data_IF_825477694261
#
_entry.id   IF_825477694261
#
_cell.length_a   1.000
_cell.length_b   1.000
_cell.length_c   1.000
_cell.angle_alpha   90.00
_cell.angle_beta   90.00
_cell.angle_gamma   90.00
#
_symmetry.space_group_name_H-M   'P 1'
#
loop_
_entity.id
_entity.type
_entity.pdbx_description
1 polymer ?
#
# COMPACT_ATOMS: atom_id res chain seq x y z
N UNK A 1 12.32 -8.60 3.57
CA UNK A 1 11.16 -8.09 3.98
C UNK A 1 11.18 -7.27 5.55
N UNK A 2 12.54 -7.41 6.01
CA UNK A 2 13.32 -7.11 7.35
C UNK A 2 13.10 -5.52 7.65
N UNK A 3 13.37 -4.86 6.57
CA UNK A 3 13.58 -3.22 6.77
C UNK A 3 12.10 -3.02 6.93
N UNK A 4 11.02 -3.54 6.09
CA UNK A 4 9.79 -3.04 6.11
C UNK A 4 8.78 -3.82 7.34
N UNK A 5 9.56 -4.50 8.55
CA UNK A 5 8.78 -5.12 10.17
C UNK A 5 8.34 -3.80 10.59
N UNK A 6 7.10 -4.17 10.88
CA UNK A 6 6.03 -4.00 12.07
C UNK A 6 6.85 -3.47 13.23
N UNK A 7 6.85 -2.10 13.29
CA UNK A 7 7.63 -1.50 14.67
C UNK A 7 6.42 -0.21 15.10
N UNK A 8 5.96 -0.42 16.59
CA UNK A 8 4.51 -0.10 17.09
C UNK A 8 6.05 1.63 17.50
N UNK A 9 6.79 1.24 17.82
CA UNK A 9 7.82 2.95 18.26
C UNK A 9 7.64 3.91 17.35
N UNK A 10 8.27 3.06 15.64
CA UNK A 10 7.90 4.09 14.47
C UNK A 10 6.93 4.59 14.28
N UNK A 11 5.76 3.61 14.36
CA UNK A 11 4.37 3.39 14.08
C UNK A 11 4.03 5.22 14.98
N UNK A 12 4.37 5.02 16.32
CA UNK A 12 3.85 5.78 17.04
C UNK A 12 4.42 7.48 17.08
N UNK A 13 6.14 7.26 16.81
CA UNK A 13 6.89 8.87 16.14
C UNK A 13 6.27 9.01 14.80
N UNK A 14 5.86 8.46 13.88
CA UNK A 14 5.48 8.99 12.37
C UNK A 14 4.24 9.49 12.60
N UNK A 15 3.43 9.08 13.60
CA UNK A 15 1.84 9.74 13.83
C UNK A 15 1.94 10.69 14.41
N UNK A 16 2.50 10.65 15.29
CA UNK A 16 2.39 12.40 16.33
C UNK A 16 3.59 13.26 15.56
N UNK A 17 4.37 12.98 14.41
CA UNK A 17 4.94 13.75 13.63
C UNK A 17 4.10 14.41 12.64
N UNK A 18 3.28 13.51 12.33
CA UNK A 18 2.86 14.56 10.90
C UNK A 18 0.74 14.38 11.77
N UNK A 19 0.67 14.16 13.03
CA UNK A 19 -0.61 14.80 13.86
C UNK A 19 -2.15 13.74 13.32
N UNK A 20 -1.48 12.20 13.01
CA UNK A 20 -2.32 11.59 12.77
C UNK A 20 -2.89 10.10 13.76
N UNK A 21 -2.53 10.48 15.26
CA UNK A 21 -2.35 9.80 16.21
C UNK A 21 -3.52 8.84 16.39
N UNK A 22 -4.97 9.68 16.09
CA UNK A 22 -6.57 9.47 16.08
C UNK A 22 -7.14 9.36 14.51
N UNK A 23 -6.61 9.45 13.42
CA UNK A 23 -6.37 9.28 12.29
C UNK A 23 -6.63 7.58 12.10
N UNK A 24 -7.87 7.57 11.25
CA UNK A 24 -7.55 6.27 9.73
C UNK A 24 -6.81 6.75 8.95
N UNK A 25 -5.89 6.22 8.90
CA UNK A 25 -5.12 6.35 7.66
C UNK A 25 -4.79 5.23 6.54
N UNK A 26 -5.34 5.60 5.25
CA UNK A 26 -4.79 4.86 3.72
C UNK A 26 -3.80 5.34 3.50
N UNK A 27 -2.88 4.04 2.96
CA UNK A 27 -1.79 4.60 2.01
C UNK A 27 -1.71 4.10 0.82
N UNK A 28 -1.14 4.85 -0.13
CA UNK A 28 -0.65 4.89 -1.75
C UNK A 28 0.63 5.10 -1.64
N UNK A 29 1.11 4.56 -2.52
CA UNK A 29 2.85 4.36 -2.96
C UNK A 29 3.06 4.35 -4.00
N UNK A 30 3.07 5.25 -5.32
CA UNK A 30 3.39 5.23 -6.29
C UNK A 30 3.95 6.40 -7.36
N UNK A 31 4.10 6.34 -8.22
CA UNK A 31 4.41 7.60 -9.12
C UNK A 31 3.10 7.72 -9.56
N UNK A 32 2.76 9.32 -10.17
CA UNK A 32 1.89 9.70 -10.30
C UNK A 32 1.40 9.68 -11.85
N UNK A 33 1.26 8.62 -11.96
CA UNK A 33 0.71 8.36 -13.63
C UNK A 33 -0.17 7.73 -14.01
N UNK A 34 -0.74 7.61 -14.91
CA UNK A 34 -2.37 6.67 -15.31
C UNK A 34 -2.88 5.16 -14.68
N UNK A 35 -1.03 4.21 -14.80
CA UNK A 35 -1.21 3.11 -14.29
C UNK A 35 -1.78 2.89 -13.01
N UNK A 36 -1.23 4.01 -11.82
CA UNK A 36 -1.38 4.05 -10.54
C UNK A 36 -2.60 4.45 -10.41
N UNK A 37 -3.42 5.15 -11.07
CA UNK A 37 -5.35 5.37 -11.19
C UNK A 37 -5.47 6.76 -9.56
N UNK A 38 -4.63 7.51 -9.13
CA UNK A 38 -4.77 8.21 -8.25
C UNK A 38 -6.61 8.82 -8.67
N UNK A 39 -6.83 9.52 -10.23
CA UNK A 39 -8.45 9.91 -9.71
C UNK A 39 -9.39 8.51 -9.12
N UNK A 40 -9.25 7.77 -9.58
CA UNK A 40 -9.75 6.44 -9.00
C UNK A 40 -9.79 6.42 -7.35
N UNK A 41 -8.79 6.46 -6.74
CA UNK A 41 -7.95 6.52 -5.42
C UNK A 41 -8.76 7.79 -4.78
N UNK A 42 -8.85 8.59 -5.45
CA UNK A 42 -9.56 9.90 -4.84
C UNK A 42 -11.28 9.71 -4.51
N UNK A 43 -11.84 9.39 -5.56
CA UNK A 43 -13.64 9.14 -5.49
C UNK A 43 -13.50 7.98 -4.68
N UNK A 44 -12.42 6.64 -4.46
CA UNK A 44 -13.05 5.49 -4.03
C UNK A 44 -12.72 6.24 -2.54
N UNK A 45 -11.87 7.25 -2.14
CA UNK A 45 -11.34 8.27 -0.66
C UNK A 45 -12.42 8.68 -0.08
N UNK A 46 -13.53 9.69 -1.22
CA UNK A 46 -14.09 10.46 -0.89
C UNK A 46 -15.73 10.04 -0.51
N UNK A 47 -16.08 8.41 -1.02
CA UNK A 47 -16.75 7.46 -0.61
C UNK A 47 -16.72 6.91 1.06
N UNK A 48 -14.76 6.54 0.74
CA UNK A 48 -14.86 5.91 2.59
C UNK A 48 -14.91 6.98 3.41
N UNK A 49 -14.69 8.46 3.32
CA UNK A 49 -14.63 9.67 4.23
C UNK A 49 -16.03 9.61 4.79
N UNK A 50 -17.05 9.43 3.83
CA UNK A 50 -18.45 9.29 4.84
C UNK A 50 -18.88 8.22 5.35
N UNK A 51 -17.87 7.12 5.57
CA UNK A 51 -18.27 6.17 6.60
C UNK A 51 -16.91 6.65 7.78
N UNK A 52 -15.91 6.67 7.17
CA UNK A 52 -14.93 7.22 8.53
C UNK A 52 -14.36 8.74 8.51
N UNK A 53 -14.94 9.89 8.96
CA UNK A 53 -14.69 11.35 8.70
C UNK A 53 -13.34 11.85 9.00
N UNK A 54 -12.88 10.93 9.90
CA UNK A 54 -11.37 11.04 10.46
C UNK A 54 -10.23 10.58 9.38
N UNK A 55 -10.65 9.96 8.42
CA UNK A 55 -9.71 9.19 7.68
C UNK A 55 -8.84 10.53 7.03
N UNK A 56 -7.65 9.54 6.54
CA UNK A 56 -6.50 10.33 6.32
C UNK A 56 -5.76 9.83 5.17
N UNK A 57 -5.67 9.87 3.65
CA UNK A 57 -5.28 9.53 2.72
C UNK A 57 -3.68 9.83 2.55
N UNK A 58 -2.63 8.91 2.67
CA UNK A 58 -1.48 9.28 2.30
C UNK A 58 -0.56 9.13 0.92
N UNK A 59 -0.43 9.47 0.20
CA UNK A 59 -0.26 10.07 -1.07
C UNK A 59 1.72 9.79 -1.01
N UNK A 60 2.63 9.04 -1.38
CA UNK A 60 3.76 9.08 -1.51
C UNK A 60 4.13 8.77 -2.75
N UNK A 61 4.98 9.47 -3.23
CA UNK A 61 5.53 9.31 -4.97
C UNK A 61 6.14 11.06 -5.66
N UNK A 62 6.19 11.03 -6.29
CA UNK A 62 5.74 12.11 -7.46
C UNK A 62 5.27 11.61 -9.25
N UNK A 63 4.97 12.51 -9.66
CA UNK A 63 4.92 12.56 -11.39
C UNK A 63 3.91 13.45 -11.82
N UNK A 64 3.46 13.07 -13.46
CA UNK A 64 3.16 14.11 -14.07
C UNK A 64 1.49 14.34 -13.72
N UNK A 65 1.02 13.90 -13.62
CA UNK A 65 -0.49 14.36 -12.81
C UNK A 65 -0.34 14.46 -11.69
N UNK A 66 0.16 14.56 -10.66
CA UNK A 66 0.29 15.03 -9.21
C UNK A 66 -0.48 16.60 -9.39
N UNK A 67 -0.36 17.32 -10.60
CA UNK A 67 -0.98 18.87 -10.48
C UNK A 67 -2.70 18.53 -10.81
N UNK A 68 -2.96 17.50 -11.56
CA UNK A 68 -4.40 17.03 -11.97
C UNK A 68 -4.97 16.33 -10.81
N UNK A 69 -3.91 15.93 -9.77
CA UNK A 69 -4.85 15.05 -8.58
C UNK A 69 -4.86 16.23 -7.58
N UNK A 70 -4.19 16.96 -7.17
CA UNK A 70 -4.75 18.03 -6.10
C UNK A 70 -5.75 18.46 -6.89
N UNK A 71 -5.98 19.27 -7.75
CA UNK A 71 -7.01 19.74 -8.27
C UNK A 71 -8.36 18.92 -8.22
N UNK A 72 -9.01 17.46 -8.69
CA UNK A 72 -9.87 16.76 -8.61
C UNK A 72 -9.78 16.72 -6.83
N UNK A 73 -8.21 16.22 -5.99
CA UNK A 73 -8.96 16.57 -4.69
C UNK A 73 -9.75 18.02 -4.28
N UNK A 74 -9.26 19.29 -4.02
CA UNK A 74 -10.22 20.68 -4.33
C UNK A 74 -11.30 20.46 -4.91
N UNK A 75 -11.90 19.58 -6.08
CA UNK A 75 -12.89 19.50 -6.58
C UNK A 75 -13.79 18.87 -5.79
N UNK A 76 -13.40 17.59 -5.35
CA UNK A 76 -14.04 16.66 -4.12
C UNK A 76 -14.00 17.25 -2.93
N UNK A 77 -13.69 18.48 -2.74
CA UNK A 77 -13.79 18.54 -1.32
C UNK A 77 -12.78 18.13 0.12
N UNK A 78 -12.10 16.87 -0.43
CA UNK A 78 -11.35 16.40 0.25
C UNK A 78 -9.94 16.78 0.25
N UNK A 79 -9.90 17.41 -0.13
CA UNK A 79 -7.33 18.42 0.04
C UNK A 79 -7.41 18.15 1.49
N UNK A 80 -8.30 18.40 1.99
CA UNK A 80 -7.96 18.62 3.92
C UNK A 80 -7.87 17.59 4.57
N UNK A 81 -7.89 16.73 3.92
CA UNK A 81 -8.00 14.95 4.24
C UNK A 81 -6.79 14.39 3.58
N UNK A 82 -5.80 15.28 2.62
CA UNK A 82 -4.93 14.00 1.74
C UNK A 82 -3.91 15.00 2.89
N UNK A 83 -2.44 14.43 2.73
CA UNK A 83 -1.10 14.21 2.85
C UNK A 83 -0.54 13.67 1.70
N UNK A 84 0.05 14.90 1.42
CA UNK A 84 0.94 14.70 -0.01
C UNK A 84 2.43 14.57 0.23
N UNK A 85 3.16 13.42 0.31
CA UNK A 85 4.22 13.39 1.03
C UNK A 85 5.21 13.17 0.22
N UNK A 86 5.01 13.21 -1.38
CA UNK A 86 6.30 14.13 -2.24
C UNK A 86 7.01 12.06 -2.34
N UNK A 87 8.22 12.09 -2.81
CA UNK A 87 9.29 11.14 -2.97
C UNK A 87 10.04 11.20 -1.60
N UNK A 88 9.93 9.83 -1.00
CA UNK A 88 10.42 9.60 -0.05
C UNK A 88 11.68 8.49 -0.43
N UNK A 89 12.87 8.10 0.55
CA UNK A 89 13.97 7.58 0.51
C UNK A 89 13.48 6.65 2.07
N UNK A 90 12.81 6.90 2.46
CA UNK A 90 12.73 5.94 4.01
C UNK A 90 10.71 5.40 3.91
N UNK A 91 10.49 4.87 2.52
CA UNK A 91 9.64 4.27 3.05
C UNK A 91 8.72 3.16 3.46
N UNK A 92 9.26 2.82 3.90
CA UNK A 92 9.64 1.72 5.49
C UNK A 92 8.65 2.10 5.90
N UNK A 93 9.15 3.57 6.91
CA UNK A 93 8.73 4.24 7.99
C UNK A 93 7.12 4.50 7.65
N UNK A 94 7.08 5.14 6.76
CA UNK A 94 5.69 5.61 6.16
C UNK A 94 4.86 4.28 6.13
N UNK A 95 5.03 3.13 5.79
CA UNK A 95 4.05 1.77 5.85
C UNK A 95 3.91 1.78 7.57
N UNK A 96 4.52 2.63 8.39
CA UNK A 96 4.29 2.08 10.11
C UNK A 96 3.09 2.99 10.26
N UNK A 97 3.15 3.90 9.95
CA UNK A 97 2.29 4.91 9.77
C UNK A 97 0.48 4.69 9.33
N UNK A 98 0.15 3.41 8.66
CA UNK A 98 -0.56 3.40 7.54
C UNK A 98 -1.67 2.39 8.41
N UNK A 99 -2.68 2.48 8.27
CA UNK A 99 -3.61 1.64 8.71
C UNK A 99 -4.02 0.34 7.67
N UNK A 100 -4.57 0.64 6.27
CA UNK A 100 -4.19 0.20 5.02
C UNK A 100 -3.63 0.28 4.18
N UNK A 101 -3.34 -0.21 2.98
CA UNK A 101 -2.52 0.02 1.94
C UNK A 101 -3.83 0.23 0.52
N UNK A 102 -3.80 0.43 -0.36
CA UNK A 102 -4.80 0.66 -1.49
C UNK A 102 -4.01 1.14 -2.67
N UNK A 103 -4.77 0.33 -3.74
CA UNK A 103 -3.79 0.05 -4.87
C UNK A 103 -4.53 0.03 -6.30
N UNK A 104 -5.63 0.96 -6.69
CA UNK A 104 -6.64 0.31 -8.02
C UNK A 104 -6.26 1.16 -9.01
N UNK A 105 -4.85 0.37 -9.03
CA UNK A 105 -3.99 0.25 -10.48
C UNK A 105 -4.37 -0.35 -11.77
N UNK A 106 -4.82 0.11 -12.81
CA UNK A 106 -5.47 0.32 -14.28
C UNK A 106 -4.63 -1.16 -14.56
N UNK A 107 -3.31 -1.40 -14.30
CA UNK A 107 -2.40 -2.37 -14.52
C UNK A 107 -1.18 -2.27 -13.92
N UNK A 108 -0.61 -3.45 -13.33
CA UNK A 108 0.56 -4.02 -12.95
C UNK A 108 1.54 -5.00 -13.40
N UNK A 109 2.61 -4.77 -13.52
CA UNK A 109 3.64 -6.00 -13.13
C UNK A 109 3.22 -6.86 -11.56
N UNK A 110 4.58 -7.68 -11.13
CA UNK A 110 4.50 -7.53 -9.70
C UNK A 110 4.25 -6.34 -9.36
N UNK A 111 3.29 -5.41 -8.11
CA UNK A 111 3.98 -4.46 -7.99
C UNK A 111 4.74 -4.24 -6.63
N UNK A 112 6.07 -4.24 -6.05
CA UNK A 112 7.07 -4.42 -5.13
C UNK A 112 6.28 -3.56 -4.05
N UNK A 113 5.87 -2.56 -3.75
CA UNK A 113 4.95 -1.49 -3.26
C UNK A 113 4.09 -2.48 -2.01
N UNK A 114 3.57 -2.84 -3.09
CA UNK A 114 2.19 -3.97 -2.29
C UNK A 114 2.88 -5.25 -1.53
N UNK A 115 3.93 -5.76 -2.01
CA UNK A 115 4.80 -6.72 -0.97
C UNK A 115 4.82 -5.85 0.35
N UNK A 116 5.91 -4.94 -0.06
CA UNK A 116 6.36 -4.17 0.82
C UNK A 116 5.45 -3.78 2.31
N UNK A 117 4.15 -3.17 1.88
CA UNK A 117 3.03 -3.00 2.57
C UNK A 117 2.95 -4.24 3.71
N UNK A 118 2.51 -5.11 2.89
CA UNK A 118 2.02 -6.88 3.32
C UNK A 118 3.38 -7.15 4.45
N UNK A 119 4.67 -6.55 3.76
CA UNK A 119 5.89 -7.25 4.64
C UNK A 119 5.73 -5.85 6.30
N UNK A 120 4.98 -5.21 6.46
CA UNK A 120 4.54 -4.14 6.92
C UNK A 120 3.73 -4.80 8.01
N UNK A 121 3.10 -5.79 7.91
CA UNK A 121 1.45 -6.07 8.19
C UNK A 121 0.37 -5.46 7.59
N UNK A 122 0.26 -4.77 6.61
CA UNK A 122 -0.75 -4.09 6.13
C UNK A 122 -1.45 -5.01 5.75
N UNK A 123 -2.84 -4.18 6.08
CA UNK A 123 -4.19 -4.94 5.16
C UNK A 123 -4.33 -4.33 4.09
N UNK A 124 -4.36 -5.28 3.03
CA UNK A 124 -3.96 -4.41 1.35
C UNK A 124 -5.30 -4.25 0.54
N UNK A 125 -5.30 -3.49 -0.21
CA UNK A 125 -6.49 -3.77 -1.17
C UNK A 125 -6.10 -3.42 -2.33
N UNK A 126 -6.19 -4.22 -3.29
CA UNK A 126 -5.82 -3.75 -4.90
C UNK A 126 -7.19 -4.01 -5.49
N UNK A 127 -6.78 -3.25 -7.03
CA UNK A 127 -8.27 -4.22 -8.00
C UNK A 127 -7.57 -5.55 -8.40
N UNK A 128 -8.59 -5.94 -9.73
CA UNK A 128 -8.40 -6.66 -10.08
C UNK A 128 -7.55 -6.63 -11.30
N UNK A 129 -6.90 -5.80 -11.41
CA UNK A 129 -5.80 -5.68 -12.74
C UNK A 129 -4.60 -5.57 -12.30
N UNK A 130 -4.18 -6.02 -10.76
CA UNK A 130 -3.32 -6.23 -10.24
C UNK A 130 -3.09 -7.74 -10.03
N UNK A 131 -1.87 -8.04 -10.55
CA UNK A 131 -1.76 -9.88 -10.64
C UNK A 131 -2.28 -10.51 -9.15
N UNK A 132 -3.03 -11.58 -9.20
CA UNK A 132 -3.34 -12.35 -7.58
C UNK A 132 -2.09 -12.58 -7.16
N UNK A 133 -0.85 -13.09 -7.88
CA UNK A 133 0.23 -13.38 -7.00
C UNK A 133 0.63 -12.40 -6.11
N UNK A 134 0.41 -11.27 -6.17
CA UNK A 134 0.63 -10.15 -4.83
C UNK A 134 0.15 -10.20 -4.12
N UNK A 135 -1.16 -11.36 -3.70
CA UNK A 135 -2.04 -11.91 -2.59
C UNK A 135 -1.40 -12.90 -1.83
N UNK A 136 -0.65 -12.10 -0.96
CA UNK A 136 0.81 -13.03 -0.11
C UNK A 136 0.58 -12.98 1.37
N UNK A 137 -0.43 -12.37 1.79
CA UNK A 137 -0.86 -12.57 3.28
C UNK A 137 -2.65 -12.62 3.29
N UNK A 138 -3.42 -13.65 4.23
CA UNK A 138 -4.37 -13.70 4.43
C UNK A 138 -5.34 -12.07 4.56
N UNK A 139 -4.80 -10.83 4.65
CA UNK A 139 -5.44 -9.61 4.73
C UNK A 139 -5.26 -8.76 3.92
N UNK A 140 -4.41 -9.38 2.46
CA UNK A 140 -4.81 -8.64 1.00
C UNK A 140 -5.86 -9.50 0.17
N UNK A 141 -6.65 -8.46 -0.48
CA UNK A 141 -7.70 -8.80 -0.89
C UNK A 141 -7.91 -7.67 -2.67
N UNK A 142 -8.61 -8.01 -3.38
CA UNK A 142 -8.63 -7.86 -4.83
C UNK A 142 -10.29 -7.17 -4.81
N UNK A 143 -10.69 -6.24 -5.14
CA UNK A 143 -11.82 -5.39 -5.48
C UNK A 143 -11.95 -5.03 -7.01
N UNK A 144 -12.86 -5.61 -7.79
CA UNK A 144 -12.95 -5.53 -9.46
C UNK A 144 -12.60 -3.69 -9.40
N UNK A 145 -11.89 -3.50 -10.61
CA UNK A 145 -11.97 -1.35 -10.95
C UNK A 145 -13.58 -1.43 -11.04
N UNK A 146 -14.03 -1.94 -11.95
CA UNK A 146 -15.57 -1.67 -12.08
C UNK A 146 -16.96 -1.65 -11.16
N UNK A 147 -16.39 -2.44 -9.99
CA UNK A 147 -17.05 -2.04 -8.87
C UNK A 147 -17.65 -0.07 -8.42
N UNK A 148 -18.24 -0.10 -7.51
CA UNK A 148 -19.26 1.04 -7.16
C UNK A 148 -17.88 1.79 -6.30
N UNK A 149 -17.90 2.77 -6.13
CA UNK A 149 -16.95 3.63 -5.09
C UNK A 149 -17.67 3.37 -3.80
N UNK A 150 -18.64 2.97 -3.36
CA UNK A 150 -19.41 2.51 -2.42
C UNK A 150 -19.22 1.10 -1.97
N UNK A 151 -18.88 0.12 -2.91
CA UNK A 151 -18.32 -1.01 -2.90
C UNK A 151 -16.82 -1.14 -2.61
N UNK A 152 -16.12 -0.42 -3.05
CA UNK A 152 -14.65 -0.17 -2.33
C UNK A 152 -14.72 0.54 -0.98
N UNK A 153 -15.53 1.76 -0.48
CA UNK A 153 -15.57 2.03 0.93
C UNK A 153 -15.77 1.14 1.53
N UNK A 154 -17.25 0.32 1.36
CA UNK A 154 -17.50 -0.84 2.38
C UNK A 154 -16.13 -1.82 2.49
N UNK A 155 -15.47 -2.34 1.40
CA UNK A 155 -14.53 -3.10 1.32
C UNK A 155 -13.43 -2.83 2.40
N UNK A 156 -12.86 -1.51 2.47
CA UNK A 156 -12.09 -0.85 3.09
C UNK A 156 -12.36 -1.15 4.34
N UNK A 157 -13.96 -0.66 4.40
CA UNK A 157 -14.08 -0.63 5.80
C UNK A 157 -14.30 -1.85 6.73
N UNK A 158 -14.61 -3.18 6.42
CA UNK A 158 -14.14 -4.38 6.33
C UNK A 158 -13.29 -4.48 6.65
N UNK A 159 -12.11 -4.47 6.24
CA UNK A 159 -10.72 -4.30 5.87
C UNK A 159 -10.08 -3.94 7.55
N UNK A 160 -10.33 -2.58 7.86
CA UNK A 160 -10.06 -2.28 9.01
C UNK A 160 -10.90 -2.91 10.38
N UNK A 161 -12.23 -3.53 9.97
CA UNK A 161 -12.27 -4.00 11.11
C UNK A 161 -11.93 -5.52 11.16
N UNK A 162 -11.69 -6.10 10.16
CA UNK A 162 -10.14 -7.78 10.52
C UNK A 162 -9.31 -7.43 11.84
N UNK A 163 -9.05 -8.14 12.27
CA UNK A 163 -8.04 -8.72 13.44
C UNK A 163 -6.86 -8.97 12.68
N UNK A 164 -5.83 -7.66 12.69
CA UNK A 164 -4.25 -8.41 11.71
C UNK A 164 -3.22 -7.75 12.95
N UNK A 165 -2.56 -9.20 13.18
CA UNK A 165 -0.98 -9.25 13.73
C UNK A 165 -0.43 -8.81 12.67
N UNK A 166 0.09 -7.20 12.99
CA UNK A 166 1.09 -6.60 11.51
C UNK A 166 2.28 -7.51 12.27
N UNK A 167 3.01 -7.54 13.22
CA UNK A 167 4.35 -8.47 13.50
C UNK A 167 4.18 -9.65 12.87
N UNK A 168 3.46 -10.54 11.97
CA UNK A 168 3.58 -11.59 11.37
C UNK A 168 4.08 -11.15 9.71
N UNK A 169 3.78 -9.83 9.53
CA UNK A 169 3.59 -9.67 7.92
C UNK A 169 5.61 -9.85 7.36
N UNK A 170 6.43 -9.33 7.96
CA UNK A 170 7.83 -9.55 7.53
C UNK A 170 7.90 -11.10 6.85
N UNK A 171 7.42 -12.09 8.42
CA UNK A 171 7.92 -13.66 8.18
C UNK A 171 6.91 -14.15 7.01
N UNK A 172 5.74 -13.65 7.12
CA UNK A 172 5.04 -13.86 5.73
C UNK A 172 5.74 -14.09 4.29
N UNK A 173 5.73 -12.71 4.25
CA UNK A 173 6.45 -12.54 3.05
C UNK A 173 7.84 -13.15 2.80
N UNK A 174 8.94 -13.79 3.70
CA UNK A 174 10.13 -13.95 3.58
C UNK A 174 9.89 -15.93 3.40
N UNK A 175 8.60 -16.19 4.07
CA UNK A 175 7.97 -17.57 3.28
C UNK A 175 7.58 -17.70 2.09
N UNK A 176 6.76 -16.69 2.03
CA UNK A 176 6.43 -16.36 0.29
C UNK A 176 7.37 -16.26 -0.58
N UNK A 177 9.04 -16.50 -0.09
CA UNK A 177 10.03 -16.17 -0.98
C UNK A 177 10.48 -15.07 -1.69
N UNK A 178 9.73 -13.88 -1.15
CA UNK A 178 10.29 -12.13 -1.43
C UNK A 178 11.43 -11.99 0.06
N UNK A 179 12.53 -12.70 0.45
CA UNK A 179 13.64 -12.30 0.79
C UNK A 179 14.75 -12.69 -0.05
N UNK A 180 15.36 -11.07 -0.50
CA UNK A 180 16.46 -10.98 -1.16
C UNK A 180 17.43 -11.91 -1.53
N UNK A 181 18.00 -12.18 -0.08
CA UNK A 181 19.21 -13.26 0.56
C UNK A 181 19.31 -14.26 -0.07
N UNK A 182 17.33 -15.20 0.25
CA UNK A 182 16.90 -16.41 -0.04
C UNK A 182 17.39 -16.23 -1.36
N UNK A 183 16.47 -15.18 -2.29
CA UNK A 183 16.66 -15.15 -3.74
C UNK A 183 17.65 -14.97 -4.21
N UNK A 184 18.18 -14.60 -4.05
CA UNK A 184 20.06 -14.18 -4.33
C UNK A 184 21.03 -15.85 -4.55
N UNK A 185 20.64 -16.04 -3.53
CA UNK A 185 21.67 -17.41 -2.48
C UNK A 185 20.93 -19.09 -3.58
N UNK A 186 19.64 -18.64 -3.76
CA UNK A 186 18.84 -19.76 -4.84
C UNK A 186 19.10 -19.44 -6.73
N UNK A 187 19.64 -18.15 -6.72
CA UNK A 187 19.60 -17.91 -8.15
C UNK A 187 21.47 -18.16 -8.31
N UNK A 188 22.13 -18.11 -7.53
CA UNK A 188 23.25 -18.23 -7.54
C UNK A 188 23.82 -19.23 -7.47
N UNK A 189 23.02 -20.11 -6.68
CA UNK A 189 23.05 -21.76 -7.09
C UNK A 189 22.68 -22.13 -8.58
N UNK A 190 21.59 -21.64 -9.15
CA UNK A 190 21.02 -21.99 -10.70
C UNK A 190 22.13 -21.62 -11.11
N UNK A 191 22.92 -20.58 -11.30
CA UNK A 191 24.13 -20.43 -12.32
C UNK A 191 25.56 -21.30 -11.97
N UNK A 192 25.05 -21.74 -11.21
CA UNK A 192 26.45 -22.51 -10.57
C UNK A 192 26.01 -24.06 -11.38
N UNK A 193 25.14 -24.66 -11.17
CA UNK A 193 24.50 -25.72 -11.99
C UNK A 193 25.00 -25.59 -13.48
N UNK A 194 24.13 -24.39 -14.08
CA UNK A 194 23.90 -24.71 -15.22
C UNK A 194 25.84 -23.99 -16.16
N UNK A 195 26.56 -24.00 -15.07
CA UNK A 195 28.23 -23.47 -15.55
C UNK A 195 29.04 -24.51 -15.63
N UNK A 196 28.20 -25.36 -14.56
CA UNK A 196 28.92 -26.67 -14.68
C UNK A 196 29.83 -26.95 -13.36
N UNK A 197 29.98 -25.69 -12.31
CA UNK A 197 30.72 -25.38 -11.90
C UNK A 197 30.26 -25.86 -10.43
N UNK A 198 29.33 -26.83 -10.38
CA UNK A 198 29.00 -27.51 -8.78
C UNK A 198 29.22 -28.35 -8.19
#
# INVERSE_FOLDING_TARGET
>A
PETFRFSPAVRAEMRARYGLEDRVVLGHVGRFDIRKNHERLLEIFAAFLQLEPRAVLVLIGTGRLEPAVRAQAQELGIADHILFAGLQSNVADWYQLMDLFVMPSRFEGLPVVGIEAQAAGLGCVFSDAVPEEVLLSPHAIQIPLSASNADWAAGLQRMLQQPCDRSAGAELIRQAGYDINIAAARLQQQYLQLSGEA
#
